data_IF_061664847920
#
_entry.id   IF_061664847920
#
_cell.length_a   1.000
_cell.length_b   1.000
_cell.length_c   1.000
_cell.angle_alpha   90.00
_cell.angle_beta   90.00
_cell.angle_gamma   90.00
#
_symmetry.space_group_name_H-M   'P 1'
#
loop_
_entity.id
_entity.type
_entity.pdbx_description
1 polymer ?
#
# COMPACT_ATOMS: atom_id res chain seq x y z
N UNK A 1 -12.52 4.26 24.88
CA UNK A 1 -12.85 4.36 23.61
C UNK A 1 -11.92 4.59 22.31
N UNK A 2 -11.67 3.64 21.22
CA UNK A 2 -10.87 4.67 20.28
C UNK A 2 -11.52 4.96 19.43
N UNK A 3 -11.10 6.33 18.73
CA UNK A 3 -11.57 7.12 17.97
C UNK A 3 -11.00 6.70 16.73
N UNK A 4 -9.50 6.02 16.95
CA UNK A 4 -8.73 5.69 16.23
C UNK A 4 -8.50 4.69 15.44
N UNK A 5 -9.24 3.78 15.90
CA UNK A 5 -9.92 2.47 15.52
C UNK A 5 -10.11 2.49 13.95
N UNK A 6 -9.19 2.49 13.10
CA UNK A 6 -9.42 1.68 11.65
C UNK A 6 -10.65 0.98 11.13
N UNK A 7 -11.27 1.31 10.23
CA UNK A 7 -12.39 0.67 10.23
C UNK A 7 -12.04 -0.14 8.91
N UNK A 8 -12.68 -1.19 8.11
CA UNK A 8 -12.52 -1.70 7.02
C UNK A 8 -13.75 -1.12 6.66
N UNK A 9 -13.75 -0.21 5.15
CA UNK A 9 -14.27 -0.23 4.37
C UNK A 9 -15.33 -0.86 3.34
N UNK A 10 -14.53 -2.11 2.81
CA UNK A 10 -15.15 -2.51 2.20
C UNK A 10 -15.15 -3.19 0.88
N UNK A 11 -13.96 -2.11 0.28
CA UNK A 11 -13.87 -1.89 -1.31
C UNK A 11 -12.13 -2.84 -1.54
N UNK A 12 -12.15 -3.06 -2.41
CA UNK A 12 -10.74 -3.92 -2.54
C UNK A 12 -9.33 -2.84 -2.19
N UNK A 13 -8.50 -3.82 -2.05
CA UNK A 13 -7.15 -3.36 -1.46
C UNK A 13 -6.37 -3.25 -2.99
N UNK A 14 -5.82 -1.41 -3.24
CA UNK A 14 -5.08 -1.59 -4.76
C UNK A 14 -3.61 -2.10 -4.25
N UNK A 15 -2.89 -3.03 -4.90
CA UNK A 15 -1.60 -3.52 -4.86
C UNK A 15 -0.53 -3.22 -6.12
N UNK A 16 0.18 -1.75 -6.04
CA UNK A 16 0.84 -1.74 -6.96
C UNK A 16 2.31 -2.23 -6.72
N UNK A 17 2.43 -3.07 -7.42
CA UNK A 17 3.91 -4.41 -7.38
C UNK A 17 4.11 -4.81 -8.72
N UNK A 18 5.30 -4.60 -9.20
CA UNK A 18 5.63 -5.75 -10.79
C UNK A 18 6.46 -7.14 -10.60
N UNK A 19 6.87 -6.92 -9.37
CA UNK A 19 7.24 -8.65 -8.90
C UNK A 19 6.57 -9.68 -8.80
N UNK A 20 6.28 -10.85 -9.92
CA UNK A 20 5.36 -11.80 -9.76
C UNK A 20 5.15 -12.73 -8.75
N UNK A 21 6.31 -13.06 -8.07
CA UNK A 21 6.34 -13.73 -6.65
C UNK A 21 5.82 -12.79 -5.36
N UNK A 22 6.19 -11.82 -5.40
CA UNK A 22 5.78 -10.66 -4.42
C UNK A 22 4.07 -10.82 -3.90
N UNK A 23 3.22 -10.71 -5.65
CA UNK A 23 2.45 -10.35 -5.71
C UNK A 23 1.42 -11.56 -5.15
N UNK A 24 2.11 -12.81 -5.68
CA UNK A 24 1.86 -13.69 -5.46
C UNK A 24 1.37 -14.07 -3.89
N UNK A 25 2.66 -13.66 -3.27
CA UNK A 25 2.33 -13.82 -1.68
C UNK A 25 1.45 -13.21 -0.98
N UNK A 26 1.52 -11.65 -1.21
CA UNK A 26 0.67 -10.66 -0.73
C UNK A 26 -0.60 -10.77 -1.21
N UNK A 27 -1.25 -11.49 -2.40
CA UNK A 27 -2.05 -11.85 -2.99
C UNK A 27 -2.64 -12.67 -1.58
N UNK A 28 -2.34 -13.92 -1.94
CA UNK A 28 -2.70 -14.96 -1.24
C UNK A 28 -2.87 -14.65 0.28
N UNK A 29 -1.65 -13.91 0.65
CA UNK A 29 -1.81 -13.51 2.44
C UNK A 29 -3.17 -12.59 2.60
N UNK A 30 -3.33 -11.88 2.09
CA UNK A 30 -4.57 -10.67 1.39
C UNK A 30 -5.94 -10.96 1.35
N UNK A 31 -6.20 -12.60 1.19
CA UNK A 31 -7.29 -12.97 0.12
C UNK A 31 -7.72 -14.16 1.58
N UNK A 32 -6.63 -14.63 2.31
CA UNK A 32 -7.02 -15.80 3.39
C UNK A 32 -8.11 -14.71 4.56
N UNK A 33 -7.59 -13.35 4.50
CA UNK A 33 -7.78 -13.08 5.90
C UNK A 33 -9.61 -12.37 5.09
N UNK A 34 -9.95 -12.53 4.02
CA UNK A 34 -11.30 -11.81 3.20
C UNK A 34 -11.44 -10.49 2.73
N UNK A 35 -9.89 -9.95 2.11
CA UNK A 35 -9.46 -9.12 2.12
C UNK A 35 -9.40 -8.95 0.14
N UNK A 36 -10.13 -8.21 -0.42
CA UNK A 36 -9.61 -8.40 -2.18
C UNK A 36 -8.89 -7.32 -2.51
N UNK A 37 -8.13 -8.10 -3.72
CA UNK A 37 -7.51 -7.36 -3.92
C UNK A 37 -7.04 -7.08 -5.77
N UNK A 38 -6.94 -5.88 -6.39
CA UNK A 38 -6.78 -5.72 -7.61
C UNK A 38 -5.07 -5.15 -7.71
N UNK A 39 -4.73 -5.74 -8.75
CA UNK A 39 -3.30 -5.49 -8.63
C UNK A 39 -2.86 -4.69 -10.29
N UNK A 40 -2.22 -3.68 -9.60
CA UNK A 40 -1.27 -2.94 -11.17
C UNK A 40 -0.21 -3.52 -11.03
N UNK A 41 0.34 -3.66 -11.60
CA UNK A 41 2.09 -3.99 -12.54
C UNK A 41 2.83 -2.56 -12.30
N UNK A 42 2.47 -1.45 -12.39
CA UNK A 42 3.46 -0.46 -12.19
C UNK A 42 2.70 0.60 -11.64
N UNK A 43 3.67 1.95 -11.19
CA UNK A 43 2.84 2.68 -10.60
C UNK A 43 2.25 3.90 -11.51
N UNK A 44 2.45 3.62 -12.61
CA UNK A 44 1.59 4.49 -13.73
C UNK A 44 -0.08 3.88 -13.93
N UNK A 45 0.14 2.54 -13.96
CA UNK A 45 -1.45 1.70 -13.83
C UNK A 45 -1.76 1.65 -12.59
N UNK A 46 -1.31 2.18 -11.47
CA UNK A 46 -1.70 2.51 -10.49
C UNK A 46 -2.23 3.55 -10.20
N UNK A 47 -1.81 4.55 -11.14
CA UNK A 47 -2.81 5.86 -10.52
C UNK A 47 -3.85 5.92 -11.89
N UNK A 48 -3.61 5.15 -12.72
CA UNK A 48 -4.92 4.57 -13.69
C UNK A 48 -6.50 4.47 -12.97
N UNK A 49 -5.72 3.45 -12.01
CA UNK A 49 -6.81 2.84 -11.04
C UNK A 49 -7.65 3.31 -10.31
N UNK A 50 -6.78 3.84 -9.98
CA UNK A 50 -7.22 5.05 -8.27
C UNK A 50 -7.91 6.41 -8.90
N UNK A 51 -7.46 6.76 -10.45
CA UNK A 51 -8.23 7.65 -11.24
C UNK A 51 -9.69 6.98 -11.29
N UNK A 52 -10.00 5.96 -11.54
CA UNK A 52 -10.85 5.43 -12.37
C UNK A 52 -12.11 4.22 -11.19
N UNK A 53 -11.32 4.12 -9.75
CA UNK A 53 -12.03 3.45 -9.26
C UNK A 53 -12.19 3.34 -7.58
N UNK A 54 -12.40 2.95 -6.18
CA UNK A 54 -12.78 3.21 -5.47
C UNK A 54 -12.21 2.33 -4.71
N UNK A 55 -10.94 2.25 -3.55
CA UNK A 55 -10.63 0.99 -2.82
C UNK A 55 -10.09 1.51 -1.86
N UNK A 56 -10.50 0.32 -0.73
CA UNK A 56 -10.29 0.58 0.88
C UNK A 56 -9.05 0.84 1.33
N UNK A 57 -7.85 0.94 0.24
CA UNK A 57 -6.77 0.83 0.87
C UNK A 57 -5.48 0.65 -0.24
N UNK A 58 -4.29 1.38 -0.37
CA UNK A 58 -3.04 0.87 -1.03
C UNK A 58 -1.75 0.55 -0.30
N UNK A 59 -1.50 -0.64 -1.35
CA UNK A 59 -0.13 -1.27 -0.59
C UNK A 59 0.75 -0.98 -2.11
N UNK A 60 1.75 -0.28 -2.09
CA UNK A 60 2.81 -0.11 -3.07
C UNK A 60 4.02 -0.13 -2.76
N UNK A 61 4.70 -1.05 -3.45
CA UNK A 61 6.20 -0.77 -3.30
C UNK A 61 6.59 0.34 -3.86
N UNK A 62 7.55 0.91 -2.98
CA UNK A 62 8.24 2.40 -3.32
C UNK A 62 9.25 2.53 -4.35
N UNK A 63 9.98 1.23 -4.62
CA UNK A 63 10.75 1.25 -5.97
C UNK A 63 10.13 0.35 -7.43
N UNK A 64 10.05 1.24 -8.31
CA UNK A 64 9.47 0.27 -9.46
C UNK A 64 9.86 0.59 -10.59
N UNK A 65 10.25 -0.10 -11.72
CA UNK A 65 10.93 0.41 -13.05
C UNK A 65 9.64 1.70 -13.25
N UNK A 66 10.34 2.05 -14.69
CA UNK A 66 9.18 3.14 -14.94
C UNK A 66 9.06 4.94 -14.09
N UNK A 67 8.32 5.86 -14.65
CA UNK A 67 8.37 6.98 -14.71
C UNK A 67 7.56 7.37 -13.37
N UNK A 68 6.77 6.35 -12.53
CA UNK A 68 6.14 6.46 -11.62
C UNK A 68 6.86 5.71 -10.81
N UNK A 69 6.71 6.29 -9.23
CA UNK A 69 7.59 4.90 -8.51
C UNK A 69 6.23 5.70 -7.12
N UNK A 70 6.86 4.59 -5.65
CA UNK A 70 5.59 5.06 -4.90
C UNK A 70 5.47 5.83 -4.13
N UNK A 71 6.43 6.55 -4.08
CA UNK A 71 6.44 8.01 -3.56
C UNK A 71 5.66 9.14 -4.52
N UNK A 72 5.88 8.83 -5.79
CA UNK A 72 4.48 9.82 -6.39
C UNK A 72 3.42 9.36 -6.66
N UNK A 73 3.46 8.28 -5.92
CA UNK A 73 1.66 7.71 -6.61
C UNK A 73 1.20 7.85 -4.67
N UNK A 74 2.02 7.78 -3.47
CA UNK A 74 1.52 8.55 -2.29
C UNK A 74 1.32 10.04 -2.74
N UNK A 75 2.65 10.73 -2.89
CA UNK A 75 2.38 12.15 -3.62
C UNK A 75 0.61 12.41 -4.16
N UNK A 76 0.39 11.51 -4.93
CA UNK A 76 -0.97 11.78 -6.08
C UNK A 76 -2.11 11.59 -5.57
N UNK A 77 -1.67 10.72 -4.67
CA UNK A 77 -3.11 10.16 -3.30
C UNK A 77 -3.24 11.42 -2.16
N UNK A 78 -2.31 11.98 -1.74
CA UNK A 78 -2.57 12.59 -0.39
C UNK A 78 -2.95 14.09 -1.38
N UNK A 79 -2.94 14.10 -2.97
CA UNK A 79 -3.24 15.52 -3.06
C UNK A 79 -4.55 15.29 -3.67
N UNK A 80 -5.05 14.17 -4.14
CA UNK A 80 -6.27 13.68 -5.04
C UNK A 80 -7.47 13.05 -4.09
N UNK A 81 -6.98 12.39 -3.67
CA UNK A 81 -7.83 11.07 -2.86
C UNK A 81 -7.75 11.27 -1.50
N UNK A 82 -8.18 11.92 -0.68
CA UNK A 82 -8.33 12.45 1.07
C UNK A 82 -8.71 11.11 1.51
N UNK A 83 -9.92 10.49 0.92
CA UNK A 83 -10.35 9.21 1.90
C UNK A 83 -9.34 8.18 1.85
N UNK A 84 -7.82 8.34 0.91
CA UNK A 84 -6.85 7.13 1.17
C UNK A 84 -5.55 8.31 1.89
N UNK A 85 -5.47 9.14 2.05
CA UNK A 85 -3.96 9.60 2.82
C UNK A 85 -3.80 9.01 3.61
N UNK A 86 -4.46 8.06 4.27
CA UNK A 86 -3.67 7.22 6.19
C UNK A 86 -4.32 5.84 5.72
N UNK A 87 -4.61 5.83 4.80
CA UNK A 87 -4.97 4.32 3.90
C UNK A 87 -3.89 3.35 3.01
N UNK A 88 -2.70 3.99 3.38
CA UNK A 88 -1.36 3.62 2.29
C UNK A 88 -0.33 3.00 3.30
N UNK A 89 -0.21 1.89 2.87
CA UNK A 89 1.28 0.86 2.98
C UNK A 89 2.27 1.23 1.82
N UNK A 90 3.36 1.46 2.44
CA UNK A 90 4.81 1.28 1.41
C UNK A 90 5.37 0.00 1.55
N UNK A 91 6.01 -0.39 0.69
CA UNK A 91 7.30 -1.45 0.77
C UNK A 91 7.96 -1.23 0.52
N UNK A 92 9.24 -1.72 1.26
CA UNK A 92 10.98 -1.55 0.37
C UNK A 92 11.43 -2.44 0.94
N UNK A 93 12.70 -2.33 0.08
CA UNK A 93 13.93 -3.54 0.38
C UNK A 93 15.03 -2.97 0.50
N UNK A 94 14.68 -1.41 0.32
CA UNK A 94 16.36 -0.57 0.74
C UNK A 94 15.54 0.53 1.47
N UNK A 95 15.43 0.14 2.91
CA UNK A 95 15.01 1.54 3.63
C UNK A 95 16.59 2.18 4.59
N UNK A 96 17.48 1.89 3.98
CA UNK A 96 18.85 2.92 4.33
C UNK A 96 18.61 4.02 3.17
N UNK A 97 18.10 3.68 2.21
CA UNK A 97 18.02 4.97 1.13
C UNK A 97 17.41 5.95 1.78
N UNK A 98 18.78 7.47 1.12
CA UNK A 98 18.09 8.52 2.16
C UNK A 98 16.54 8.64 1.79
N UNK A 99 16.48 9.23 0.42
CA UNK A 99 15.15 9.27 -0.32
C UNK A 99 14.10 8.49 0.61
N UNK A 100 14.27 7.61 0.17
CA UNK A 100 12.91 6.49 1.34
C UNK A 100 12.90 6.75 2.82
N UNK A 101 14.08 7.06 3.54
CA UNK A 101 13.62 7.94 5.15
C UNK A 101 13.64 8.89 5.09
N UNK A 102 13.60 9.69 3.96
CA UNK A 102 12.95 11.10 4.02
C UNK A 102 11.32 11.26 3.50
N UNK A 103 11.01 10.53 3.28
CA UNK A 103 9.56 10.18 2.37
C UNK A 103 8.87 9.68 3.45
N UNK A 104 9.50 8.35 4.47
CA UNK A 104 8.70 7.90 5.44
C UNK A 104 8.38 8.75 6.84
N UNK A 105 9.92 10.07 7.03
CA UNK A 105 9.90 10.22 8.18
C UNK A 105 8.90 11.85 7.72
N UNK A 106 8.80 12.14 6.54
CA UNK A 106 7.72 13.02 6.33
C UNK A 106 6.42 12.91 6.55
N UNK A 107 5.76 11.75 6.13
CA UNK A 107 4.69 11.31 5.67
C UNK A 107 4.23 10.41 6.69
N UNK A 108 4.80 9.95 7.71
CA UNK A 108 4.23 9.30 8.92
C UNK A 108 3.85 7.54 8.12
N UNK A 109 3.58 7.33 7.15
CA UNK A 109 3.13 6.56 6.43
C UNK A 109 4.05 5.25 6.78
N UNK A 110 2.86 3.72 6.92
CA UNK A 110 3.30 2.51 7.73
C UNK A 110 4.59 2.47 6.39
N UNK A 111 5.73 1.54 6.55
CA UNK A 111 6.55 1.26 5.58
C UNK A 111 6.89 -0.52 6.38
N UNK A 112 6.51 -1.88 5.16
CA UNK A 112 7.21 -2.96 5.83
C UNK A 112 8.28 -3.06 4.86
N UNK A 113 9.06 -3.76 5.58
CA UNK A 113 10.92 -3.36 4.89
C UNK A 113 10.85 -5.22 4.43
N UNK A 114 11.28 -5.65 2.85
CA UNK A 114 11.59 -6.68 2.49
C UNK A 114 12.90 -7.04 3.21
N UNK A 115 12.88 -8.87 3.47
CA UNK A 115 11.79 -9.72 3.67
C UNK A 115 11.19 -9.75 4.71
N UNK A 116 9.55 -10.13 4.37
CA UNK A 116 8.97 -10.01 5.90
C UNK A 116 7.84 -10.85 6.20
N UNK A 117 7.57 -11.38 7.42
CA UNK A 117 6.43 -12.36 7.25
C UNK A 117 5.04 -12.23 7.28
N UNK A 118 4.15 -12.86 7.04
CA UNK A 118 2.61 -13.05 7.18
C UNK A 118 2.22 -11.85 8.17
N UNK A 119 2.87 -12.66 9.28
CA UNK A 119 2.36 -11.96 10.43
C UNK A 119 2.92 -10.07 10.66
N UNK A 120 3.85 -9.99 10.24
CA UNK A 120 4.40 -8.01 9.93
C UNK A 120 3.30 -7.49 9.26
N UNK A 121 2.93 -8.40 7.97
CA UNK A 121 2.12 -8.09 6.75
C UNK A 121 0.30 -7.67 7.53
N UNK A 122 0.03 -8.79 7.62
CA UNK A 122 -1.03 -8.98 8.11
C UNK A 122 -1.38 -7.73 9.71
N UNK A 123 -0.33 -7.46 10.37
CA UNK A 123 -0.61 -6.48 12.10
C UNK A 123 -0.67 -5.33 11.29
N UNK A 124 0.38 -5.07 10.18
CA UNK A 124 0.73 -3.69 9.23
C UNK A 124 -1.29 -3.13 8.77
N UNK A 125 -1.42 -4.25 8.21
CA UNK A 125 -2.71 -4.32 7.15
C UNK A 125 -4.05 -4.04 7.91
N UNK A 126 -4.35 -4.81 9.23
CA UNK A 126 -5.52 -4.71 10.27
C UNK A 126 -5.34 -3.76 10.64
N UNK A 127 -4.26 -2.85 10.67
CA UNK A 127 -3.97 -1.30 11.88
C UNK A 127 -4.74 -0.34 10.81
N UNK A 128 -4.12 -0.84 9.21
CA UNK A 128 -4.37 0.40 8.94
C UNK A 128 -5.42 0.38 8.03
N UNK A 129 -5.95 -0.71 7.63
CA UNK A 129 -7.24 -0.72 6.90
C UNK A 129 -8.57 -0.96 7.54
N UNK A 130 -8.16 -1.69 8.57
CA UNK A 130 -9.34 -2.29 9.48
C UNK A 130 -9.00 -3.84 9.15
N UNK A 131 -10.56 -4.49 9.38
CA UNK A 131 -10.47 -5.84 9.11
C UNK A 131 -11.62 -6.87 8.89
N UNK A 132 -11.77 -7.06 7.60
CA UNK A 132 -12.68 -7.23 6.77
C UNK A 132 -13.94 -8.02 7.86
#
# INVERSE_FOLDING_TARGET
MSLQSTMWTGGPILLIEDEPSVIAFLRAALERRGYSVVNAGSGSEGLKRLSAGKFAGVISDIRMPGKVNGAEVHAWIQKNRPELRTRIILISGDTANSETQTLLAQSGTPCIEKPFRVQQLMSVVEKTFGKP
#
